data_IF_265055811425
#
_entry.id   IF_265055811425
#
_cell.length_a   1.000
_cell.length_b   1.000
_cell.length_c   1.000
_cell.angle_alpha   90.00
_cell.angle_beta   90.00
_cell.angle_gamma   90.00
#
_symmetry.space_group_name_H-M   'P 1'
#
loop_
_entity.id
_entity.type
_entity.pdbx_description
1 polymer ?
#
# COMPACT_ATOMS: atom_id res chain seq x y z
N UNK A 1 39.97 52.60 16.83
CA UNK A 1 40.07 52.07 18.12
C UNK A 1 40.13 50.58 18.13
N UNK A 2 41.42 49.69 17.40
CA UNK A 2 42.65 50.16 18.52
C UNK A 2 43.33 50.21 19.88
N UNK A 3 43.96 49.36 20.67
CA UNK A 3 44.17 48.19 20.27
C UNK A 3 45.00 47.66 21.80
N UNK A 4 45.84 46.43 22.09
CA UNK A 4 45.71 45.73 21.47
C UNK A 4 46.18 43.88 22.17
N UNK A 5 46.37 42.87 21.95
CA UNK A 5 47.12 42.34 22.40
C UNK A 5 47.83 40.47 21.67
N UNK A 6 48.78 40.61 21.09
CA UNK A 6 48.55 38.66 20.58
C UNK A 6 49.53 37.52 21.82
N UNK A 7 49.36 36.47 21.24
CA UNK A 7 50.31 35.28 21.62
C UNK A 7 50.18 35.28 23.27
N UNK A 8 49.25 33.34 23.41
CA UNK A 8 50.29 32.63 23.88
C UNK A 8 49.95 31.28 23.38
N UNK A 9 50.87 30.37 22.88
CA UNK A 9 50.55 28.90 22.49
C UNK A 9 50.29 27.81 23.67
N UNK A 10 48.74 27.05 23.34
CA UNK A 10 48.71 25.74 24.41
C UNK A 10 48.33 24.86 23.05
N UNK A 11 48.87 23.73 22.91
CA UNK A 11 48.69 22.61 21.55
C UNK A 11 47.50 21.66 21.96
N UNK A 12 46.44 21.42 21.65
CA UNK A 12 45.43 20.16 21.68
C UNK A 12 44.60 19.76 20.31
N UNK A 13 45.33 18.81 19.87
CA UNK A 13 44.90 18.28 18.38
C UNK A 13 43.56 17.23 19.07
N UNK A 14 42.02 17.85 18.23
CA UNK A 14 41.60 16.27 17.85
C UNK A 14 40.45 17.01 16.97
N UNK A 15 41.14 16.26 15.89
CA UNK A 15 39.90 16.26 14.99
C UNK A 15 38.65 16.27 14.73
N UNK A 16 37.74 16.86 14.31
CA UNK A 16 35.51 16.19 14.68
C UNK A 16 34.81 17.39 14.26
N UNK A 17 34.64 17.83 12.66
CA UNK A 17 33.52 19.02 12.28
C UNK A 17 32.96 17.79 12.50
N UNK A 18 31.80 18.44 13.57
CA UNK A 18 30.30 18.21 14.65
C UNK A 18 29.77 19.28 13.68
N UNK A 19 29.33 18.73 12.27
CA UNK A 19 28.28 19.27 11.51
C UNK A 19 26.84 18.86 12.31
N UNK A 20 26.37 19.56 12.65
CA UNK A 20 25.32 18.95 14.02
C UNK A 20 24.13 19.31 12.71
N UNK A 21 23.75 18.18 11.82
CA UNK A 21 22.66 17.56 10.84
C UNK A 21 21.66 17.07 11.87
N UNK A 22 21.40 17.73 12.56
CA UNK A 22 20.11 16.99 12.95
C UNK A 22 19.08 16.79 11.97
N UNK A 23 19.12 15.49 11.54
CA UNK A 23 18.36 14.35 10.91
C UNK A 23 16.99 14.59 11.05
N UNK A 24 16.36 15.30 10.22
CA UNK A 24 15.10 15.17 10.14
C UNK A 24 14.32 14.08 9.67
N UNK A 25 14.09 13.54 10.58
CA UNK A 25 13.00 12.14 10.47
C UNK A 25 11.57 12.27 9.67
N UNK A 26 11.88 12.70 8.18
CA UNK A 26 10.74 12.87 7.43
C UNK A 26 10.28 11.41 7.47
N UNK A 27 9.56 10.67 8.39
CA UNK A 27 8.73 9.96 7.61
C UNK A 27 8.07 9.86 6.04
N UNK A 28 8.49 10.00 5.31
CA UNK A 28 7.56 10.25 4.20
C UNK A 28 6.74 8.97 4.11
N UNK A 29 5.75 8.89 4.66
CA UNK A 29 4.48 7.60 4.59
C UNK A 29 3.75 7.87 2.94
N UNK A 30 4.77 7.02 2.21
CA UNK A 30 4.77 7.08 0.69
C UNK A 30 3.46 5.72 0.11
N UNK A 31 2.65 6.30 0.49
CA UNK A 31 1.31 5.09 0.61
C UNK A 31 1.86 4.81 -1.09
N UNK A 32 1.84 3.09 -0.98
CA UNK A 32 2.31 2.53 -2.04
C UNK A 32 0.79 2.18 -3.35
N UNK A 33 1.70 2.81 -4.91
CA UNK A 33 0.63 2.69 -5.59
C UNK A 33 -0.26 1.90 -5.90
N UNK A 34 -1.44 1.63 -6.33
CA UNK A 34 -2.36 0.96 -6.28
C UNK A 34 -1.71 -0.40 -7.27
N UNK A 35 -2.26 -1.85 -6.74
CA UNK A 35 -1.45 -2.87 -7.73
C UNK A 35 -2.81 -2.73 -9.36
N UNK A 36 -1.91 -2.31 -10.52
CA UNK A 36 -2.98 -2.14 -11.10
C UNK A 36 -3.43 -3.85 -12.40
N UNK A 37 -4.33 -4.21 -12.40
CA UNK A 37 -5.15 -5.47 -13.20
C UNK A 37 -5.16 -5.37 -14.08
N UNK A 38 -4.66 -5.20 -15.43
CA UNK A 38 -4.69 -5.04 -16.85
C UNK A 38 -5.17 -6.52 -17.19
N UNK A 39 -6.36 -5.83 -18.53
CA UNK A 39 -6.52 -7.31 -19.39
C UNK A 39 -5.29 -8.30 -19.69
N UNK A 40 -6.02 -9.44 -19.24
CA UNK A 40 -4.86 -10.73 -19.64
C UNK A 40 -4.07 -10.72 -18.69
N UNK A 41 -4.22 -10.20 -17.96
CA UNK A 41 -2.86 -10.26 -16.74
C UNK A 41 -3.39 -10.71 -15.69
N UNK A 42 -2.32 -11.44 -14.87
CA UNK A 42 -2.55 -11.73 -13.79
C UNK A 42 -1.64 -11.22 -12.59
N UNK A 43 -2.12 -10.48 -11.27
CA UNK A 43 -1.29 -9.91 -10.28
C UNK A 43 -1.43 -10.91 -9.04
N UNK A 44 -0.33 -11.57 -8.33
CA UNK A 44 -0.25 -11.87 -7.40
C UNK A 44 0.25 -11.58 -6.43
N UNK A 45 -0.25 -11.44 -5.22
CA UNK A 45 0.28 -10.61 -4.28
C UNK A 45 -0.19 -11.47 -2.73
N UNK A 46 1.04 -11.41 -2.13
CA UNK A 46 1.50 -12.53 -0.60
C UNK A 46 1.06 -11.30 0.22
N UNK A 47 -0.59 -11.85 0.86
CA UNK A 47 -1.05 -10.55 1.35
C UNK A 47 -0.55 -10.46 2.42
N UNK A 48 -0.47 -9.79 3.42
CA UNK A 48 -0.25 -9.26 5.07
C UNK A 48 -0.68 -9.93 5.86
N UNK A 49 -0.29 -10.52 6.92
CA UNK A 49 -1.12 -10.84 8.10
C UNK A 49 -3.01 -10.06 8.87
N UNK A 50 -2.77 -8.53 8.48
CA UNK A 50 -3.32 -7.95 8.85
C UNK A 50 -2.91 -6.40 8.04
N UNK A 51 -4.08 -5.58 8.02
CA UNK A 51 -3.97 -4.13 7.27
C UNK A 51 -5.11 -4.32 6.15
N UNK A 52 -4.16 -3.70 4.65
CA UNK A 52 -4.89 -3.54 3.54
C UNK A 52 -4.22 -3.73 2.55
N UNK A 53 -4.55 -4.36 1.37
CA UNK A 53 -4.50 -4.37 -0.28
C UNK A 53 -5.25 -3.78 -0.72
N UNK A 54 -4.24 -2.70 -1.51
CA UNK A 54 -4.96 -1.66 -2.52
C UNK A 54 -4.65 -2.37 -3.93
N UNK A 55 -5.38 -1.60 -4.99
CA UNK A 55 -5.66 -2.72 -6.21
C UNK A 55 -6.66 -2.07 -6.92
N UNK A 56 -6.56 -1.51 -8.32
CA UNK A 56 -7.53 -0.95 -9.24
C UNK A 56 -7.98 -1.84 -11.03
N UNK A 57 -8.68 -1.83 -11.31
CA UNK A 57 -8.99 -2.70 -12.43
C UNK A 57 -8.66 -1.32 -13.40
N UNK A 58 -7.70 -1.46 -14.76
CA UNK A 58 -7.23 -0.99 -15.97
C UNK A 58 -8.05 -0.21 -16.42
N UNK A 59 -8.06 0.41 -17.89
CA UNK A 59 -9.15 1.24 -18.45
C UNK A 59 -10.07 0.49 -18.95
N UNK A 60 -11.24 1.03 -18.75
CA UNK A 60 -12.75 0.22 -19.24
C UNK A 60 -13.08 -1.29 -18.54
N UNK A 61 -12.23 -1.68 -17.47
CA UNK A 61 -12.71 -2.99 -17.35
C UNK A 61 -13.09 -2.30 -15.54
N UNK A 62 -14.43 -3.51 -15.38
CA UNK A 62 -14.89 -3.04 -14.51
C UNK A 62 -14.46 -4.84 -13.68
N UNK A 63 -14.79 -4.44 -12.21
CA UNK A 63 -14.76 -5.35 -10.97
C UNK A 63 -15.31 -6.99 -10.83
N UNK A 64 -14.80 -8.13 -10.94
CA UNK A 64 -15.88 -9.43 -10.50
C UNK A 64 -15.14 -10.36 -9.46
N UNK A 65 -16.13 -10.31 -8.46
CA UNK A 65 -17.20 -10.22 -8.42
C UNK A 65 -18.12 -9.48 -8.88
N UNK A 66 -19.23 -8.64 -8.96
CA UNK A 66 -19.81 -7.12 -9.26
C UNK A 66 -20.37 -7.03 -7.90
N UNK A 67 -20.00 -6.00 -7.03
CA UNK A 67 -20.48 -5.92 -5.67
C UNK A 67 -19.57 -6.15 -4.29
N UNK A 68 -19.84 -4.78 -3.64
CA UNK A 68 -19.00 -4.53 -2.46
C UNK A 68 -19.45 -6.07 -1.45
N UNK A 69 -18.07 -7.06 -1.05
CA UNK A 69 -18.46 -7.73 -0.07
C UNK A 69 -18.87 -8.87 -0.97
N UNK A 70 -18.41 -9.56 -2.29
CA UNK A 70 -17.91 -10.84 -2.51
C UNK A 70 -16.85 -10.84 -2.94
N UNK A 71 -16.61 -12.19 -3.40
CA UNK A 71 -15.04 -12.41 -3.80
C UNK A 71 -15.06 -14.04 -4.29
N UNK A 72 -13.96 -14.43 -5.32
CA UNK A 72 -13.67 -15.62 -5.54
C UNK A 72 -12.43 -16.16 -4.96
N UNK A 73 -13.24 -17.65 -4.58
CA UNK A 73 -12.49 -18.52 -3.73
C UNK A 73 -11.89 -19.67 -4.30
N UNK A 74 -10.46 -19.51 -4.00
CA UNK A 74 -9.60 -20.91 -4.19
C UNK A 74 -8.86 -20.29 -5.48
N UNK A 75 -8.13 -21.32 -5.93
CA UNK A 75 -6.78 -21.61 -6.95
C UNK A 75 -7.66 -21.42 -8.42
N UNK A 76 -8.55 -21.76 -8.39
CA UNK A 76 -9.50 -21.44 -9.87
C UNK A 76 -10.11 -19.67 -9.82
N UNK A 77 -9.85 -19.42 -8.75
CA UNK A 77 -10.68 -18.19 -8.59
C UNK A 77 -12.21 -17.96 -9.88
N UNK A 78 -13.25 -19.31 -9.46
CA UNK A 78 -14.39 -19.47 -10.31
C UNK A 78 -15.14 -19.50 -8.92
N UNK A 79 -15.25 -19.97 -8.06
CA UNK A 79 -16.34 -20.05 -7.01
C UNK A 79 -16.33 -18.38 -6.19
N UNK A 80 -17.46 -17.75 -6.49
CA UNK A 80 -17.88 -17.21 -6.02
C UNK A 80 -18.61 -16.78 -4.51
N UNK A 81 -18.25 -16.34 -3.65
CA UNK A 81 -18.48 -16.21 -2.11
C UNK A 81 -18.47 -14.70 -1.41
N UNK A 82 -19.15 -14.74 -0.10
CA UNK A 82 -19.43 -13.52 0.65
C UNK A 82 -18.07 -13.77 1.31
N UNK A 83 -17.71 -12.49 1.27
CA UNK A 83 -15.69 -11.96 1.42
C UNK A 83 -15.57 -12.03 3.00
N UNK A 84 -16.63 -11.78 3.49
CA UNK A 84 -16.74 -12.32 5.52
C UNK A 84 -17.03 -13.32 5.68
N UNK A 85 -17.57 -14.46 4.92
CA UNK A 85 -17.71 -15.81 4.59
C UNK A 85 -15.99 -16.64 5.00
N UNK A 86 -15.22 -16.00 4.22
CA UNK A 86 -14.13 -16.75 3.77
C UNK A 86 -13.47 -15.77 4.59
N UNK A 87 -13.15 -14.69 4.58
CA UNK A 87 -12.17 -13.61 5.60
C UNK A 87 -12.94 -12.73 6.70
N UNK A 88 -13.54 -13.14 7.80
CA UNK A 88 -14.53 -13.03 8.87
C UNK A 88 -13.48 -11.45 9.05
N UNK A 89 -14.57 -9.87 9.38
CA UNK A 89 -14.42 -9.19 9.26
C UNK A 89 -13.67 -7.84 7.94
N UNK A 90 -13.51 -9.04 7.19
CA UNK A 90 -12.95 -7.90 5.78
C UNK A 90 -13.95 -7.28 5.22
N UNK A 91 -13.35 -5.97 4.63
CA UNK A 91 -14.12 -5.24 3.89
C UNK A 91 -13.34 -4.62 2.55
N UNK A 92 -14.45 -4.92 1.38
CA UNK A 92 -13.70 -4.11 0.18
C UNK A 92 -14.56 -2.76 -0.01
N UNK A 93 -14.19 -1.92 -0.06
CA UNK A 93 -14.00 -0.46 -0.06
C UNK A 93 -13.77 -0.07 -1.78
N UNK A 94 -14.77 0.73 -2.47
CA UNK A 94 -14.74 1.47 -3.58
C UNK A 94 -14.84 2.86 -3.58
N UNK A 95 -13.21 3.46 -4.02
CA UNK A 95 -13.18 4.71 -4.07
C UNK A 95 -13.19 5.00 -6.09
N UNK A 96 -14.54 5.43 -6.47
CA UNK A 96 -14.16 5.80 -7.92
C UNK A 96 -13.34 7.52 -7.78
N UNK A 97 -12.38 7.69 -9.04
CA UNK A 97 -11.66 8.58 -9.12
C UNK A 97 -12.54 9.58 -9.53
N UNK A 98 -13.14 9.65 -10.34
CA UNK A 98 -14.03 10.88 -10.79
C UNK A 98 -15.46 9.99 -11.09
N UNK A 99 -16.75 10.70 -10.94
CA UNK A 99 -18.09 10.82 -11.56
C UNK A 99 -17.87 10.55 -13.39
N UNK A 100 -18.94 10.20 -13.92
CA UNK A 100 -19.57 9.03 -13.08
C UNK A 100 -19.04 8.04 -13.96
N UNK A 101 -18.19 7.32 -14.22
CA UNK A 101 -17.45 6.26 -14.76
C UNK A 101 -15.54 5.90 -15.04
N UNK A 102 -15.11 6.80 -13.66
CA UNK A 102 -13.91 6.99 -13.48
C UNK A 102 -12.99 5.64 -13.08
N UNK A 103 -12.13 5.18 -13.32
CA UNK A 103 -11.30 3.52 -12.71
C UNK A 103 -11.92 4.10 -10.86
N UNK A 104 -12.14 2.71 -10.71
CA UNK A 104 -12.65 2.29 -9.02
C UNK A 104 -10.86 2.17 -8.90
N UNK A 105 -11.05 2.48 -7.65
CA UNK A 105 -9.61 2.29 -6.75
C UNK A 105 -10.32 1.02 -5.59
N UNK A 106 -9.84 0.09 -5.50
CA UNK A 106 -10.23 -1.00 -4.29
C UNK A 106 -9.47 -1.11 -3.47
N UNK A 107 -10.07 -1.00 -2.21
CA UNK A 107 -9.57 -1.27 -0.99
C UNK A 107 -10.15 -2.31 0.10
N UNK A 108 -9.11 -3.33 -0.11
CA UNK A 108 -9.61 -5.12 1.47
C UNK A 108 -8.67 -4.58 2.19
N UNK A 109 -9.71 -4.13 2.97
CA UNK A 109 -9.24 -4.11 4.27
C UNK A 109 -9.40 -5.31 5.48
N UNK A 110 -8.49 -5.65 6.70
CA UNK A 110 -8.77 -7.22 7.32
C UNK A 110 -7.67 -6.90 8.35
N UNK A 111 -8.16 -7.23 10.10
CA UNK A 111 -7.70 -8.02 10.92
C UNK A 111 -7.20 -8.58 11.43
N UNK A 112 -6.87 -9.66 10.55
CA UNK A 112 -6.15 -10.98 10.82
C UNK A 112 -6.19 -12.32 9.82
N UNK A 113 -5.82 -12.96 9.48
CA UNK A 113 -5.78 -13.81 8.62
C UNK A 113 -6.56 -15.18 8.95
N UNK A 114 -7.18 -15.91 8.46
CA UNK A 114 -7.70 -17.36 8.33
C UNK A 114 -6.79 -18.36 9.07
N UNK A 115 -7.57 -18.99 9.66
CA UNK A 115 -6.76 -20.47 10.25
C UNK A 115 -5.38 -21.18 9.51
N UNK A 116 -6.08 -21.17 8.04
CA UNK A 116 -5.54 -21.48 7.07
C UNK A 116 -5.60 -20.69 5.96
N UNK A 117 -4.42 -21.40 4.92
CA UNK A 117 -3.85 -20.22 4.06
C UNK A 117 -4.65 -20.38 3.07
N UNK A 118 -5.38 -19.19 2.49
CA UNK A 118 -6.51 -19.26 1.17
C UNK A 118 -6.33 -18.18 0.15
N UNK A 119 -6.79 -18.88 -0.99
CA UNK A 119 -6.67 -17.74 -2.21
C UNK A 119 -8.14 -17.20 -2.50
N UNK A 120 -7.88 -15.66 -2.53
CA UNK A 120 -8.91 -14.63 -2.59
C UNK A 120 -8.82 -14.14 -3.87
N UNK A 121 -9.79 -14.24 -4.69
CA UNK A 121 -9.54 -13.41 -6.19
C UNK A 121 -10.36 -12.41 -6.59
N UNK A 122 -9.94 -11.28 -7.53
CA UNK A 122 -10.51 -10.40 -7.50
C UNK A 122 -10.65 -10.44 -9.22
N UNK A 123 -11.42 -10.40 -10.38
CA UNK A 123 -11.35 -10.28 -11.78
C UNK A 123 -11.26 -8.90 -12.13
N UNK A 124 -10.87 -8.44 -13.61
CA UNK A 124 -11.16 -7.59 -14.09
C UNK A 124 -11.53 -7.45 -15.49
N UNK A 125 -12.51 -7.15 -15.72
CA UNK A 125 -13.35 -7.41 -17.06
C UNK A 125 -14.19 -6.80 -18.10
N UNK A 126 -14.15 -6.77 -19.11
CA UNK A 126 -14.75 -5.49 -19.67
C UNK A 126 -16.49 -5.88 -19.29
N UNK A 127 -17.02 -4.77 -19.34
CA UNK A 127 -18.75 -4.59 -19.06
C UNK A 127 -18.86 -5.33 -20.97
#
# INVERSE_FOLDING_TARGET
MSFSKTTSLASLALTGLFVVFKFALASTTETPAPIECTAGATKTVDAPSSGSVVFRCGDKLTISPSGEGDVFYGKECTDSRKLTTVLPGAVLAAKVEQPPKGPATYTLSYDGTPEKPQVLCYKCVAE
#
